data_IF_741878715949
#
_entry.id   IF_741878715949
#
_cell.length_a   1.000
_cell.length_b   1.000
_cell.length_c   1.000
_cell.angle_alpha   90.00
_cell.angle_beta   90.00
_cell.angle_gamma   90.00
#
_symmetry.space_group_name_H-M   'P 1'
#
loop_
_entity.id
_entity.type
_entity.pdbx_description
1 polymer ?
#
# COMPACT_ATOMS: atom_id res chain seq x y z
N UNK A 1 46.97 3.29 27.44
CA UNK A 1 45.87 3.55 26.99
C UNK A 1 44.90 2.38 25.88
N UNK A 2 43.97 1.83 26.02
CA UNK A 2 43.46 0.97 24.99
C UNK A 2 43.14 1.90 23.79
N UNK A 3 43.48 1.61 23.04
CA UNK A 3 42.56 2.27 21.95
C UNK A 3 41.27 1.39 21.14
N UNK A 4 40.30 1.38 21.86
CA UNK A 4 39.34 0.46 21.29
C UNK A 4 39.17 0.52 20.22
N UNK A 5 39.06 -0.90 19.62
CA UNK A 5 38.79 -1.10 17.40
C UNK A 5 37.57 -0.22 17.54
N UNK A 6 36.68 0.12 18.47
CA UNK A 6 35.30 0.72 17.77
C UNK A 6 35.20 2.22 17.46
N UNK A 7 36.26 3.00 18.15
CA UNK A 7 36.27 4.34 17.26
C UNK A 7 37.10 4.29 15.63
N UNK A 8 38.39 3.56 15.64
CA UNK A 8 38.38 3.49 14.52
C UNK A 8 37.26 3.38 13.41
N UNK A 9 36.64 2.18 13.16
CA UNK A 9 35.30 1.84 11.82
C UNK A 9 34.39 3.10 12.62
N UNK A 10 34.69 3.60 13.22
CA UNK A 10 33.68 4.75 13.30
C UNK A 10 33.98 6.49 13.06
N UNK A 11 35.54 6.42 12.55
CA UNK A 11 36.56 7.27 12.29
C UNK A 11 36.33 7.40 10.79
N UNK A 12 36.42 5.75 10.31
CA UNK A 12 36.47 5.24 8.82
C UNK A 12 35.05 5.20 8.20
N UNK A 13 33.92 5.12 8.44
CA UNK A 13 32.80 5.53 8.16
C UNK A 13 32.32 7.01 8.87
N UNK A 14 32.59 7.54 9.34
CA UNK A 14 32.64 9.10 9.48
C UNK A 14 33.09 9.93 8.06
N UNK A 15 34.57 9.31 8.09
CA UNK A 15 35.06 9.89 6.95
C UNK A 15 35.18 9.55 5.41
N UNK A 16 34.19 8.55 5.19
CA UNK A 16 33.91 8.13 4.13
C UNK A 16 32.61 8.54 4.06
N UNK A 17 31.82 8.91 4.73
CA UNK A 17 30.40 9.70 4.34
C UNK A 17 30.43 11.33 4.38
N UNK A 18 31.55 11.78 4.49
CA UNK A 18 32.29 12.83 4.68
C UNK A 18 32.61 13.45 3.23
N UNK A 19 33.11 12.18 2.87
CA UNK A 19 33.40 12.03 1.25
C UNK A 19 32.43 11.98 0.07
N UNK A 20 30.95 10.92 0.34
CA UNK A 20 30.03 11.06 -0.31
C UNK A 20 29.23 12.46 -0.56
N UNK A 21 29.22 13.28 1.26
CA UNK A 21 28.32 14.75 1.22
C UNK A 21 29.16 15.66 0.22
N UNK A 22 30.51 15.17 0.27
CA UNK A 22 31.38 15.89 -0.94
C UNK A 22 31.06 16.38 -2.19
N UNK A 23 30.93 14.87 -2.70
CA UNK A 23 30.67 14.66 -4.24
C UNK A 23 29.15 14.97 -4.62
N UNK A 24 27.87 15.09 -3.46
CA UNK A 24 26.50 15.93 -3.66
C UNK A 24 26.43 17.05 -3.52
N UNK A 25 27.73 17.45 -3.52
CA UNK A 25 28.19 19.99 -4.00
C UNK A 25 27.18 19.64 -4.78
N UNK A 26 26.34 20.97 -4.34
CA UNK A 26 25.08 21.65 -5.76
C UNK A 26 26.20 21.98 -7.01
N UNK A 27 27.77 22.85 -6.44
CA UNK A 27 28.48 23.24 -7.85
C UNK A 27 29.20 22.25 -8.85
N UNK A 28 28.83 21.05 -8.38
CA UNK A 28 30.01 19.74 -8.98
C UNK A 28 28.97 19.21 -9.81
N UNK A 29 27.75 19.28 -9.88
CA UNK A 29 26.85 18.33 -10.33
C UNK A 29 26.05 18.96 -11.72
N UNK A 30 25.85 18.20 -12.65
CA UNK A 30 25.63 18.95 -14.31
C UNK A 30 23.98 19.38 -14.01
N UNK A 31 24.00 20.71 -14.67
CA UNK A 31 22.58 20.83 -14.50
C UNK A 31 21.60 20.34 -14.72
N UNK A 32 22.06 19.21 -15.79
CA UNK A 32 20.97 18.50 -16.17
C UNK A 32 20.10 17.44 -15.08
N UNK A 33 21.08 16.62 -14.64
CA UNK A 33 21.25 16.05 -13.02
C UNK A 33 20.21 16.67 -12.04
N UNK A 34 20.28 17.66 -11.96
CA UNK A 34 19.86 18.97 -10.83
C UNK A 34 18.49 18.91 -11.03
N UNK A 35 18.42 19.53 -12.75
CA UNK A 35 16.83 19.99 -13.05
C UNK A 35 16.14 18.51 -12.53
N UNK A 36 16.43 17.23 -12.86
CA UNK A 36 15.97 16.55 -13.06
C UNK A 36 15.47 15.98 -11.84
N UNK A 37 16.72 15.74 -11.01
CA UNK A 37 16.06 15.64 -9.43
C UNK A 37 14.90 16.31 -8.87
N UNK A 38 15.36 17.53 -9.39
CA UNK A 38 14.28 18.69 -8.36
C UNK A 38 12.71 18.13 -9.30
N UNK A 39 12.51 18.08 -10.72
CA UNK A 39 11.20 17.60 -11.28
C UNK A 39 10.85 16.17 -10.32
N UNK A 40 11.50 15.20 -10.23
CA UNK A 40 11.34 14.18 -9.55
C UNK A 40 10.51 14.02 -8.38
N UNK A 41 11.30 15.75 -7.35
CA UNK A 41 11.40 15.87 -6.23
C UNK A 41 9.99 16.48 -5.98
N UNK A 42 9.67 17.04 -7.07
CA UNK A 42 8.31 17.83 -7.24
C UNK A 42 7.19 17.16 -7.51
N UNK A 43 7.29 15.96 -8.37
CA UNK A 43 6.51 15.14 -8.80
C UNK A 43 6.53 13.89 -7.55
N UNK A 44 7.12 13.59 -6.37
CA UNK A 44 6.87 12.99 -5.69
C UNK A 44 6.13 13.37 -4.18
N UNK A 45 6.10 14.91 -4.41
CA UNK A 45 5.45 15.70 -3.56
C UNK A 45 3.68 15.59 -3.41
N UNK A 46 4.08 15.79 -4.95
CA UNK A 46 2.64 16.16 -5.17
C UNK A 46 1.50 14.75 -5.97
N UNK A 47 2.62 13.51 -5.95
CA UNK A 47 1.96 12.05 -6.25
C UNK A 47 2.05 11.36 -4.48
N UNK A 48 2.61 11.99 -3.72
CA UNK A 48 2.65 11.32 -2.32
C UNK A 48 1.38 11.67 -1.47
N UNK A 49 0.63 12.63 -1.77
CA UNK A 49 -1.52 12.42 -1.34
C UNK A 49 -2.20 11.47 -1.95
N UNK A 50 -1.64 10.99 -3.14
CA UNK A 50 -2.15 10.27 -3.75
C UNK A 50 -2.45 8.30 -3.39
N UNK A 51 -0.62 8.40 -2.92
CA UNK A 51 -0.06 7.06 -2.78
C UNK A 51 -0.35 6.55 -1.55
N UNK A 52 -0.66 7.69 -0.51
CA UNK A 52 -1.23 7.19 0.85
C UNK A 52 -2.74 6.90 1.23
N UNK A 53 -3.75 7.13 0.42
CA UNK A 53 -4.64 6.81 0.48
C UNK A 53 -4.69 5.40 -0.28
N UNK A 54 -3.99 5.61 -1.49
CA UNK A 54 -4.26 4.18 -2.43
C UNK A 54 -3.60 3.10 -1.58
N UNK A 55 -2.55 3.35 -0.88
CA UNK A 55 -2.07 2.32 0.09
C UNK A 55 -2.59 2.09 1.26
N UNK A 56 -2.97 2.80 1.70
CA UNK A 56 -4.39 2.32 2.67
C UNK A 56 -4.90 1.48 2.45
N UNK A 57 -5.98 2.12 1.46
CA UNK A 57 -7.01 1.44 0.55
C UNK A 57 -6.61 -0.21 0.34
N UNK A 58 -5.51 -0.57 0.02
CA UNK A 58 -5.09 -2.04 -0.39
C UNK A 58 -4.66 -2.43 0.71
N UNK A 59 -4.11 -1.98 2.17
CA UNK A 59 -3.88 -2.27 3.10
C UNK A 59 -5.01 -2.67 4.00
N UNK A 60 -6.15 -1.93 3.98
CA UNK A 60 -7.46 -2.58 4.77
C UNK A 60 -8.15 -4.00 3.75
N UNK A 61 -8.10 -3.67 2.55
CA UNK A 61 -8.54 -4.53 1.71
C UNK A 61 -7.69 -6.02 1.53
N UNK A 62 -6.56 -6.07 2.17
CA UNK A 62 -6.11 -7.24 2.28
C UNK A 62 -5.86 -7.96 3.98
N UNK A 63 -6.37 -6.55 4.67
CA UNK A 63 -6.54 -7.32 5.86
C UNK A 63 -8.05 -7.67 5.93
N UNK A 64 -8.84 -7.42 5.42
CA UNK A 64 -10.19 -7.50 5.24
C UNK A 64 -10.79 -8.81 4.67
N UNK A 65 -10.56 -10.38 5.04
CA UNK A 65 -11.02 -10.93 4.13
C UNK A 65 -11.98 -11.47 3.84
N UNK A 66 -13.47 -10.82 4.49
CA UNK A 66 -15.09 -11.18 4.42
C UNK A 66 -15.00 -10.12 2.79
N UNK A 67 -14.44 -8.36 3.00
CA UNK A 67 -14.42 -7.79 1.42
C UNK A 67 -14.10 -8.38 0.64
N UNK A 68 -12.42 -9.12 0.53
CA UNK A 68 -11.58 -10.41 -0.45
C UNK A 68 -12.81 -11.12 -1.24
N UNK A 69 -13.17 -11.90 -0.13
CA UNK A 69 -14.54 -12.99 -0.12
C UNK A 69 -15.75 -12.37 -1.33
N UNK A 70 -16.19 -11.03 -1.25
CA UNK A 70 -17.15 -10.56 -1.49
C UNK A 70 -16.88 -9.87 -2.98
N UNK A 71 -15.67 -9.55 -3.47
CA UNK A 71 -15.34 -9.28 -4.43
C UNK A 71 -14.82 -10.40 -5.50
N UNK A 72 -14.15 -11.13 -4.62
CA UNK A 72 -14.11 -12.22 -5.40
C UNK A 72 -16.05 -12.71 -6.29
N UNK A 73 -16.86 -13.46 -5.17
CA UNK A 73 -17.84 -13.52 -5.55
C UNK A 73 -18.55 -12.63 -6.28
N UNK A 74 -18.32 -11.42 -6.65
CA UNK A 74 -18.89 -10.38 -7.25
C UNK A 74 -17.94 -10.85 -8.91
N UNK A 75 -17.04 -11.03 -9.15
CA UNK A 75 -16.21 -11.36 -9.81
C UNK A 75 -16.85 -12.39 -11.04
N UNK A 76 -16.53 -13.00 -10.73
CA UNK A 76 -17.66 -14.65 -10.77
C UNK A 76 -18.95 -14.46 -10.57
N UNK A 77 -19.62 -13.84 -10.23
CA UNK A 77 -21.22 -13.71 -10.51
C UNK A 77 -21.63 -13.48 -11.56
N UNK A 78 -20.86 -12.58 -12.40
CA UNK A 78 -20.78 -11.91 -13.76
C UNK A 78 -22.58 -10.97 -13.33
N UNK A 79 -23.15 -10.67 -11.99
CA UNK A 79 -24.02 -9.42 -12.11
C UNK A 79 -23.49 -8.34 -12.44
N UNK A 80 -25.00 -7.68 -13.18
CA UNK A 80 -25.26 -6.44 -13.18
C UNK A 80 -25.36 -5.31 -12.07
N UNK A 81 -25.66 -6.20 -10.83
CA UNK A 81 -26.58 -5.45 -9.79
C UNK A 81 -25.41 -5.65 -8.67
N UNK A 82 -24.63 -4.59 -9.07
CA UNK A 82 -23.38 -3.89 -7.77
C UNK A 82 -24.45 -3.62 -6.57
N UNK A 83 -25.19 -3.27 -6.59
CA UNK A 83 -25.79 -2.36 -5.28
C UNK A 83 -25.96 -3.77 -4.57
N UNK A 84 -26.64 -5.12 -5.27
CA UNK A 84 -27.40 -6.39 -4.47
C UNK A 84 -26.30 -6.69 -3.24
N UNK A 85 -24.38 -6.23 -3.54
CA UNK A 85 -23.47 -6.91 -2.78
C UNK A 85 -22.96 -5.75 -1.87
N UNK A 86 -22.54 -4.93 -2.69
CA UNK A 86 -22.22 -3.27 -1.78
C UNK A 86 -23.10 -2.96 -0.84
N UNK A 87 -24.47 -2.88 -0.67
CA UNK A 87 -25.49 -2.16 0.06
C UNK A 87 -25.12 -1.65 1.18
N UNK A 88 -24.34 -0.50 1.88
CA UNK A 88 -23.96 0.11 2.89
C UNK A 88 -25.41 0.07 3.52
N UNK A 89 -26.14 0.12 3.27
CA UNK A 89 -27.46 0.39 4.31
C UNK A 89 -27.93 -0.63 4.85
N UNK A 90 -27.29 -2.32 4.65
CA UNK A 90 -27.38 -3.05 4.90
C UNK A 90 -26.90 -3.52 6.47
N UNK A 91 -25.55 -2.46 6.19
CA UNK A 91 -24.52 -2.96 7.35
C UNK A 91 -25.29 -2.09 8.52
N UNK A 92 -26.13 -1.33 9.02
CA UNK A 92 -26.99 -0.84 10.05
C UNK A 92 -27.88 -2.65 10.56
N UNK A 93 -28.11 -3.05 9.65
CA UNK A 93 -28.71 -4.20 10.27
C UNK A 93 -28.62 -5.27 10.83
N UNK A 94 -26.94 -5.60 10.84
CA UNK A 94 -26.22 -6.43 11.23
C UNK A 94 -26.52 -7.54 10.29
N UNK A 95 -26.42 -7.54 9.03
CA UNK A 95 -26.91 -8.44 7.94
C UNK A 95 -26.07 -7.93 7.19
N UNK A 96 -24.53 -8.02 7.48
CA UNK A 96 -23.40 -7.77 6.44
C UNK A 96 -23.60 -8.79 5.38
N UNK A 97 -23.02 -8.68 3.81
CA UNK A 97 -23.31 -10.25 3.20
C UNK A 97 -24.18 -11.24 3.05
N UNK A 98 -25.62 -10.86 3.26
CA UNK A 98 -26.75 -11.13 3.56
C UNK A 98 -26.68 -12.16 2.14
N UNK A 99 -26.61 -11.68 0.89
CA UNK A 99 -26.18 -12.36 -0.18
C UNK A 99 -25.75 -13.90 -0.83
N UNK A 100 -24.38 -13.57 0.04
CA UNK A 100 -23.82 -14.48 0.37
C UNK A 100 -23.84 -15.97 1.34
N UNK A 101 -24.69 -15.33 2.53
CA UNK A 101 -25.38 -16.20 3.38
C UNK A 101 -26.68 -17.01 2.25
N UNK A 102 -27.17 -16.19 1.77
CA UNK A 102 -28.07 -16.81 1.18
C UNK A 102 -28.13 -17.63 -0.13
N UNK A 103 -26.86 -17.79 -0.70
CA UNK A 103 -26.27 -18.37 -1.83
C UNK A 103 -25.40 -19.83 -1.11
N UNK A 104 -25.06 -19.77 -0.13
CA UNK A 104 -24.39 -20.58 0.89
C UNK A 104 -25.60 -21.31 1.18
N UNK A 105 -26.43 -20.84 1.98
CA UNK A 105 -27.39 -21.79 2.30
C UNK A 105 -28.31 -22.31 1.12
N UNK A 106 -28.47 -22.37 0.37
CA UNK A 106 -29.04 -22.29 -1.11
C UNK A 106 -28.17 -23.87 -1.56
N UNK A 107 -26.82 -23.49 -1.58
CA UNK A 107 -26.00 -25.06 -1.91
C UNK A 107 -25.72 -26.05 -0.72
N UNK A 108 -26.37 -25.56 0.65
CA UNK A 108 -26.54 -26.56 1.70
C UNK A 108 -27.54 -27.00 1.27
N UNK A 109 -28.48 -26.06 1.41
CA UNK A 109 -30.08 -27.12 1.34
C UNK A 109 -29.82 -28.09 0.02
N UNK A 110 -29.43 -28.13 -1.06
CA UNK A 110 -29.18 -28.48 -2.30
C UNK A 110 -28.15 -29.51 -2.30
N UNK A 111 -26.95 -29.85 -1.22
CA UNK A 111 -26.30 -30.85 -1.16
C UNK A 111 -26.67 -31.70 0.14
N UNK A 112 -28.06 -31.26 0.86
CA UNK A 112 -28.33 -32.51 1.78
C UNK A 112 -29.26 -32.68 1.10
N UNK A 113 -30.03 -32.73 0.06
CA UNK A 113 -31.10 -33.38 -0.65
C UNK A 113 -30.74 -34.50 -1.48
#
# INVERSE_FOLDING_TARGET
MSNSPFNVYKQFYMNSLGQYFNIFRYERLPKKLIKNVIKVGTFCRTMLPVFIPLGLYQYIRQIDKERYAEELLYEYAKTDDLKSFYDSSMYSKNTKNWKIQHDLYLIEKSASS
#
